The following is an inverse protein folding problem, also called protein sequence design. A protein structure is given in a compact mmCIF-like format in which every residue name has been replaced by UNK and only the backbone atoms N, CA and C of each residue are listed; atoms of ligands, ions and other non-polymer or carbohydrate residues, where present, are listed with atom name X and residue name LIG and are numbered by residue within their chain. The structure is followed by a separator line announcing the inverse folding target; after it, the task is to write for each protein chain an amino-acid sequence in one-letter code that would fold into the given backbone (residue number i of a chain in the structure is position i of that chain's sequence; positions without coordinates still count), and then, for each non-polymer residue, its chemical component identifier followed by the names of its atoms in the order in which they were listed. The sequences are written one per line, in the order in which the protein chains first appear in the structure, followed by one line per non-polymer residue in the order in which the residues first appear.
data_IF_823701674603
#
_entry.id   IF_823701674603
#
_cell.length_a   1.000
_cell.length_b   1.000
_cell.length_c   1.000
_cell.angle_alpha   90.00
_cell.angle_beta   90.00
_cell.angle_gamma   90.00
#
_symmetry.space_group_name_H-M   'P 1'
#
loop_
_entity.id
_entity.type
_entity.pdbx_description
1 polymer ?
#
# COMPACT_ATOMS: atom_id res chain seq x y z
N UNK A 1 -33.26 -2.94 -14.80
CA UNK A 1 -33.84 -2.01 -14.96
C UNK A 1 -34.48 -1.62 -14.25
N UNK A 2 -34.73 -0.58 -13.96
CA UNK A 2 -35.98 0.68 -13.51
C UNK A 2 -36.44 1.11 -14.36
N UNK A 3 -37.59 0.70 -14.68
CA UNK A 3 -38.69 0.76 -15.72
C UNK A 3 -39.98 1.37 -14.47
N UNK A 4 -40.14 2.75 -14.45
CA UNK A 4 -41.75 3.15 -13.23
C UNK A 4 -41.07 2.74 -12.48
N UNK A 5 -40.22 2.95 -11.92
CA UNK A 5 -40.05 2.83 -10.13
C UNK A 5 -40.00 4.14 -9.55
N UNK A 6 -40.84 4.04 -8.20
CA UNK A 6 -40.72 5.68 -7.66
C UNK A 6 -39.54 5.70 -6.66
N UNK A 7 -39.13 7.00 -7.13
CA UNK A 7 -37.88 6.92 -6.44
C UNK A 7 -38.27 8.55 -5.60
N UNK A 8 -37.43 8.59 -4.44
CA UNK A 8 -37.65 10.02 -3.85
C UNK A 8 -36.06 10.87 -3.89
N UNK A 9 -36.13 11.71 -4.16
CA UNK A 9 -35.15 12.72 -3.84
C UNK A 9 -34.02 12.91 -2.87
N UNK A 10 -33.13 12.42 -2.69
CA UNK A 10 -31.69 12.49 -1.82
C UNK A 10 -30.95 13.32 -1.54
N UNK A 11 -31.40 14.49 -0.44
CA UNK A 11 -30.53 15.84 -0.59
C UNK A 11 -30.73 16.89 -1.88
N UNK A 12 -30.17 17.96 -2.35
CA UNK A 12 -30.85 19.14 -3.09
C UNK A 12 -30.32 18.51 -4.83
N UNK A 13 -31.53 19.34 -5.46
CA UNK A 13 -32.18 18.78 -6.69
C UNK A 13 -30.47 18.88 -7.49
N UNK A 14 -30.12 18.06 -8.25
CA UNK A 14 -29.19 18.16 -9.21
C UNK A 14 -27.57 18.07 -8.43
N UNK A 15 -28.07 17.83 -7.32
CA UNK A 15 -26.70 17.79 -5.91
C UNK A 15 -26.06 16.06 -6.15
N UNK A 16 -26.67 15.04 -7.27
CA UNK A 16 -26.18 13.61 -6.73
C UNK A 16 -24.88 13.29 -6.48
N UNK A 17 -23.87 13.47 -7.40
CA UNK A 17 -22.00 13.47 -7.97
C UNK A 17 -21.98 13.99 -6.22
N UNK A 18 -22.13 15.27 -5.67
CA UNK A 18 -21.80 15.74 -4.75
C UNK A 18 -22.52 15.08 -3.60
N UNK A 19 -23.50 14.26 -3.32
CA UNK A 19 -23.66 13.41 -2.73
C UNK A 19 -23.02 11.56 -2.46
N UNK A 20 -22.75 11.37 -3.66
CA UNK A 20 -21.99 10.02 -3.82
C UNK A 20 -20.48 10.16 -3.41
N UNK A 21 -20.21 11.33 -3.88
CA UNK A 21 -18.73 11.47 -3.55
C UNK A 21 -18.36 11.90 -1.68
N UNK A 22 -19.42 11.94 -1.07
CA UNK A 22 -19.22 11.86 0.38
C UNK A 22 -19.02 10.43 1.04
N UNK A 23 -19.57 9.12 0.08
CA UNK A 23 -19.59 8.24 0.44
C UNK A 23 -18.37 7.65 -0.34
N UNK A 24 -17.82 8.44 -1.22
CA UNK A 24 -16.45 7.19 -1.89
C UNK A 24 -15.36 7.11 -1.11
N UNK A 25 -15.09 8.08 0.14
CA UNK A 25 -13.82 8.03 0.44
C UNK A 25 -13.74 6.72 1.48
N UNK A 26 -14.78 6.37 2.25
CA UNK A 26 -15.25 5.25 2.98
C UNK A 26 -15.16 3.88 2.01
N UNK A 27 -16.15 3.95 0.83
CA UNK A 27 -16.04 3.20 -0.17
C UNK A 27 -14.87 2.49 -0.31
N UNK A 28 -13.93 3.39 -0.90
CA UNK A 28 -12.57 3.11 -1.31
C UNK A 28 -12.13 2.45 0.12
N UNK A 29 -11.92 2.79 0.95
CA UNK A 29 -10.97 2.57 2.28
C UNK A 29 -11.83 1.10 2.36
N UNK A 30 -12.91 0.64 2.51
CA UNK A 30 -13.97 -0.20 2.44
C UNK A 30 -12.97 -1.70 1.82
N UNK A 31 -12.67 -1.08 -0.07
CA UNK A 31 -12.45 -1.88 -1.07
C UNK A 31 -10.75 -1.72 -0.61
N UNK A 32 -9.99 -1.35 -0.46
CA UNK A 32 -8.37 -1.03 0.04
C UNK A 32 -8.19 -2.45 0.89
N UNK A 33 -9.32 -2.61 2.06
CA UNK A 33 -9.34 -3.35 3.49
C UNK A 33 -9.30 -4.92 2.65
N UNK A 34 -10.82 -4.93 1.66
CA UNK A 34 -10.61 -6.41 0.97
C UNK A 34 -9.26 -6.74 0.44
N UNK A 35 -9.06 -5.71 -0.38
CA UNK A 35 -7.78 -6.37 -1.20
C UNK A 35 -6.75 -7.01 0.34
N UNK A 36 -6.19 -6.05 0.72
CA UNK A 36 -5.11 -6.44 1.96
C UNK A 36 -6.01 -7.57 2.93
N UNK A 37 -7.30 -7.98 2.77
CA UNK A 37 -7.73 -9.30 3.40
C UNK A 37 -8.05 -10.27 2.81
N UNK A 38 -7.97 -10.17 1.66
CA UNK A 38 -7.49 -11.60 0.92
C UNK A 38 -6.46 -11.94 0.60
N UNK A 39 -5.11 -10.53 0.49
CA UNK A 39 -3.62 -10.66 1.21
C UNK A 39 -3.19 -11.26 2.08
N UNK A 40 -3.53 -11.24 3.36
CA UNK A 40 -3.80 -11.84 4.47
C UNK A 40 -3.71 -13.08 5.25
N UNK A 41 -5.30 -13.83 4.23
CA UNK A 41 -5.85 -15.27 4.22
C UNK A 41 -4.46 -15.47 3.52
N UNK A 42 -4.47 -15.32 2.67
CA UNK A 42 -3.64 -16.16 1.72
C UNK A 42 -1.97 -16.30 2.10
N UNK A 43 -1.49 -15.14 2.61
CA UNK A 43 -0.42 -15.12 3.35
C UNK A 43 -0.23 -16.39 4.26
N UNK A 44 -1.26 -16.25 4.94
CA UNK A 44 -1.47 -17.09 6.38
C UNK A 44 -1.00 -18.27 6.08
N UNK A 45 -2.19 -19.03 5.28
CA UNK A 45 -2.04 -20.10 4.22
C UNK A 45 -0.93 -20.62 3.46
N UNK A 46 -0.48 -19.67 2.79
CA UNK A 46 1.35 -20.22 2.34
C UNK A 46 2.16 -20.05 3.22
N UNK A 47 2.08 -19.81 5.00
CA UNK A 47 3.38 -19.75 5.58
C UNK A 47 2.95 -21.14 6.44
N UNK A 48 1.79 -21.78 6.43
CA UNK A 48 1.64 -22.75 7.08
C UNK A 48 2.14 -24.04 6.15
N UNK A 49 1.50 -24.27 5.22
CA UNK A 49 1.88 -24.59 3.68
C UNK A 49 3.24 -24.95 3.78
N UNK A 50 4.06 -23.88 3.76
CA UNK A 50 5.61 -23.92 3.93
C UNK A 50 6.27 -24.27 5.23
N UNK A 51 5.68 -24.56 5.94
CA UNK A 51 6.49 -24.92 7.44
C UNK A 51 6.58 -26.35 7.33
N UNK A 52 5.37 -26.88 6.66
CA UNK A 52 5.09 -28.41 6.69
C UNK A 52 5.74 -29.00 5.40
N UNK A 53 5.71 -28.66 3.99
CA UNK A 53 5.72 -29.27 2.97
C UNK A 53 7.91 -29.11 2.43
N UNK A 54 7.67 -30.74 2.91
CA UNK A 54 9.10 -31.02 2.62
C UNK A 54 9.82 -30.92 1.23
N UNK A 55 10.64 -30.08 0.66
CA UNK A 55 11.41 -30.15 -0.68
C UNK A 55 12.40 -29.67 -0.31
N UNK A 56 13.44 -31.11 -1.31
CA UNK A 56 15.16 -30.34 -0.96
C UNK A 56 15.60 -30.10 0.61
N UNK A 57 16.75 -29.71 -0.12
CA UNK A 57 17.91 -29.18 1.47
C UNK A 57 18.44 -27.82 1.27
N UNK A 58 18.19 -27.32 2.31
CA UNK A 58 18.52 -25.81 2.78
C UNK A 58 20.23 -25.93 2.23
N UNK A 59 20.45 -24.53 1.05
CA UNK A 59 21.50 -24.07 0.75
C UNK A 59 23.01 -24.28 1.99
N UNK A 60 22.65 -23.87 3.02
CA UNK A 60 23.23 -23.92 4.11
C UNK A 60 23.77 -24.99 5.18
N UNK A 61 23.14 -26.18 4.51
CA UNK A 61 23.15 -28.06 5.30
C UNK A 61 21.76 -27.71 5.61
N UNK A 62 21.75 -29.13 5.87
CA UNK A 62 20.31 -29.85 6.31
C UNK A 62 19.76 -28.63 7.75
N UNK A 63 18.27 -28.72 7.38
CA UNK A 63 18.14 -28.30 9.00
C UNK A 63 16.89 -29.00 9.51
N UNK A 64 16.64 -29.83 8.61
CA UNK A 64 15.54 -30.86 9.53
C UNK A 64 16.56 -32.14 9.19
N UNK A 65 17.82 -32.33 9.76
CA UNK A 65 18.46 -33.86 9.34
C UNK A 65 17.75 -35.21 9.52
N UNK A 66 16.91 -34.99 10.70
CA UNK A 66 15.93 -36.50 10.65
C UNK A 66 15.04 -36.95 9.47
N UNK A 67 14.95 -35.99 8.88
CA UNK A 67 13.42 -35.84 7.49
C UNK A 67 14.22 -36.11 6.60
N UNK A 68 13.53 -36.59 5.46
CA UNK A 68 14.17 -37.01 4.39
C UNK A 68 14.48 -35.48 3.51
N UNK A 69 13.94 -34.70 3.50
CA UNK A 69 14.16 -33.17 2.99
C UNK A 69 13.65 -32.20 4.11
N UNK A 70 14.13 -30.98 4.15
CA UNK A 70 13.77 -29.70 4.39
C UNK A 70 12.45 -28.90 3.67
N UNK A 71 11.48 -28.58 5.61
CA UNK A 71 10.50 -27.43 4.95
C UNK A 71 10.72 -26.37 4.37
N UNK A 72 10.19 -26.20 3.12
CA UNK A 72 10.27 -25.15 2.08
C UNK A 72 10.51 -24.08 2.91
N UNK A 73 10.08 -23.21 3.50
CA UNK A 73 10.39 -22.11 4.51
C UNK A 73 12.00 -21.39 4.67
N UNK A 74 12.53 -23.26 4.51
CA UNK A 74 13.86 -22.57 4.78
C UNK A 74 14.52 -22.12 3.77
N UNK A 75 14.29 -22.31 2.10
CA UNK A 75 14.46 -21.52 1.24
C UNK A 75 14.75 -19.95 0.84
N UNK A 76 15.36 -19.44 0.38
CA UNK A 76 15.31 -18.29 0.37
C UNK A 76 14.74 -17.60 -0.57
N UNK A 77 13.97 -18.17 -1.76
CA UNK A 77 13.17 -17.57 -2.35
C UNK A 77 11.72 -17.51 -1.79
N UNK A 78 11.05 -18.75 -0.52
CA UNK A 78 10.18 -18.36 -0.46
C UNK A 78 10.28 -17.68 0.68
N UNK A 79 11.36 -17.78 2.00
CA UNK A 79 11.44 -16.68 2.33
C UNK A 79 10.94 -15.25 2.31
N UNK A 80 11.94 -14.75 0.62
CA UNK A 80 11.69 -13.31 0.05
C UNK A 80 9.99 -13.22 -0.01
N UNK A 81 9.42 -14.48 -0.39
CA UNK A 81 7.81 -14.27 -1.09
C UNK A 81 7.14 -13.66 0.30
N UNK A 82 7.32 -15.16 1.35
CA UNK A 82 6.78 -14.68 2.83
C UNK A 82 6.93 -13.22 3.06
N UNK A 83 7.86 -12.56 3.27
CA UNK A 83 8.52 -11.29 4.04
C UNK A 83 8.18 -10.48 3.36
N UNK A 84 8.05 -10.45 1.85
CA UNK A 84 7.23 -9.46 1.18
C UNK A 84 5.86 -9.48 1.81
N UNK A 85 5.31 -10.50 1.31
CA UNK A 85 3.43 -10.33 2.12
C UNK A 85 3.26 -9.94 3.25
N UNK A 86 4.21 -10.39 4.15
CA UNK A 86 3.91 -9.90 5.56
C UNK A 86 4.20 -8.66 5.92
N UNK A 87 5.19 -7.80 4.70
CA UNK A 87 5.96 -6.55 5.09
C UNK A 87 4.81 -5.94 4.51
N UNK A 88 4.26 -5.54 3.74
CA UNK A 88 3.13 -5.60 2.88
C UNK A 88 1.54 -5.48 3.27
N UNK A 89 1.51 -6.62 3.94
CA UNK A 89 -0.35 -6.76 4.61
C UNK A 89 0.36 -5.73 5.76
N UNK A 90 1.43 -6.45 6.86
CA UNK A 90 1.43 -4.96 8.11
C UNK A 90 1.03 -3.65 8.52
N UNK A 91 1.92 -2.81 6.72
CA UNK A 91 1.99 -1.40 6.52
C UNK A 91 0.73 -1.28 6.14
N UNK A 92 0.15 -2.29 5.57
CA UNK A 92 -1.68 -2.32 4.87
C UNK A 92 -2.08 -1.99 5.93
N UNK A 93 -2.32 -2.88 6.36
CA UNK A 93 -3.14 -3.04 7.79
C UNK A 93 -2.77 -1.34 8.68
N UNK A 94 -1.69 -1.06 8.85
CA UNK A 94 -0.95 0.16 9.85
C UNK A 94 -1.78 1.60 8.73
N UNK A 95 -1.93 0.88 7.60
CA UNK A 95 -2.13 2.38 6.68
C UNK A 95 -3.77 3.16 6.86
N UNK A 96 -4.60 1.48 6.48
CA UNK A 96 -5.66 1.50 6.39
C UNK A 96 -6.54 2.01 7.54
N UNK A 97 -5.93 1.40 8.86
CA UNK A 97 -6.37 1.86 10.43
C UNK A 97 -6.16 3.39 10.61
N UNK A 98 -4.52 3.69 10.05
CA UNK A 98 -4.60 5.50 10.09
C UNK A 98 -5.56 6.12 9.64
N UNK A 99 -5.95 5.97 8.44
CA UNK A 99 -6.94 6.24 7.47
C UNK A 99 -8.05 6.32 8.12
N UNK A 100 -8.72 5.57 8.15
CA UNK A 100 -9.66 4.86 9.24
C UNK A 100 -10.15 5.78 10.13
N UNK A 101 -8.95 6.42 11.22
CA UNK A 101 -8.91 7.07 12.35
C UNK A 101 -9.11 9.03 11.89
N UNK A 102 -8.43 9.26 11.02
CA UNK A 102 -8.64 9.90 10.64
C UNK A 102 -9.86 10.68 9.80
N UNK A 103 -10.11 9.42 9.21
CA UNK A 103 -11.91 9.47 9.02
C UNK A 103 -12.58 9.94 9.93
N UNK A 104 -13.09 9.16 11.47
CA UNK A 104 -13.05 9.50 12.18
C UNK A 104 -13.27 10.96 12.77
N UNK A 105 -11.70 11.42 12.47
CA UNK A 105 -11.45 12.67 13.09
C UNK A 105 -12.07 13.33 12.23
N UNK A 106 -12.46 13.62 11.20
CA UNK A 106 -13.10 14.16 9.74
C UNK A 106 -14.11 14.78 10.52
N UNK A 107 -15.02 13.70 10.48
CA UNK A 107 -16.35 13.51 10.98
C UNK A 107 -16.70 13.94 12.44
N UNK A 108 -16.11 13.86 13.23
CA UNK A 108 -16.17 13.50 14.99
C UNK A 108 -15.45 14.65 15.64
N UNK A 109 -14.74 15.37 14.99
CA UNK A 109 -13.41 16.27 15.74
C UNK A 109 -14.51 17.54 16.15
N UNK A 110 -14.92 18.06 17.31
CA UNK A 110 -14.98 19.08 18.05
C UNK A 110 -14.16 20.40 17.43
N UNK A 111 -13.07 20.15 16.95
CA UNK A 111 -12.02 21.41 16.50
C UNK A 111 -11.90 21.72 15.12
N UNK A 112 -12.27 22.39 14.56
CA UNK A 112 -12.60 22.79 12.78
C UNK A 112 -10.70 22.48 12.02
N UNK A 113 -10.15 22.52 12.93
CA UNK A 113 -8.54 22.40 12.30
C UNK A 113 -8.24 20.94 11.98
N UNK A 114 -8.66 20.68 13.16
CA UNK A 114 -8.28 18.96 13.38
C UNK A 114 -9.10 18.21 12.46
N UNK A 115 -10.79 18.95 12.05
CA UNK A 115 -11.44 18.26 10.52
C UNK A 115 -11.18 18.43 9.42
N UNK A 116 -10.71 19.39 9.52
CA UNK A 116 -9.98 19.65 7.92
C UNK A 116 -8.64 19.33 7.65
N UNK A 117 -7.74 19.10 8.60
CA UNK A 117 -7.00 18.40 8.35
C UNK A 117 -6.95 16.89 7.86
N UNK A 118 -7.58 16.52 8.90
CA UNK A 118 -8.29 14.67 8.84
C UNK A 118 -8.95 14.88 7.16
N UNK A 119 -9.73 15.92 6.86
CA UNK A 119 -10.27 15.39 5.04
C UNK A 119 -9.08 15.27 4.22
N UNK A 120 -8.51 16.28 4.48
CA UNK A 120 -7.81 16.34 3.46
C UNK A 120 -6.55 15.71 3.36
N UNK A 121 -6.41 14.81 4.66
CA UNK A 121 -5.65 13.62 4.38
C UNK A 121 -6.34 12.06 3.85
N UNK A 122 -7.71 12.35 4.29
CA UNK A 122 -8.85 11.00 3.91
C UNK A 122 -8.45 11.66 2.42
N UNK A 123 -8.55 12.56 2.23
CA UNK A 123 -9.24 13.10 0.46
C UNK A 123 -8.10 12.44 -0.21
N UNK A 124 -6.76 12.71 0.13
CA UNK A 124 -5.57 12.04 -0.45
C UNK A 124 -5.14 10.86 -0.24
N UNK A 125 -5.47 10.22 0.78
CA UNK A 125 -5.30 8.70 0.90
C UNK A 125 -5.87 7.50 0.23
N UNK A 126 -7.31 7.76 0.26
CA UNK A 126 -8.13 7.14 -0.33
C UNK A 126 -7.95 6.29 -1.59
N UNK A 127 -7.75 6.73 -2.46
CA UNK A 127 -7.37 6.50 -3.89
C UNK A 127 -5.74 5.73 -3.80
N UNK A 128 -5.23 6.15 -2.51
CA UNK A 128 -3.97 5.32 -2.60
C UNK A 128 -4.01 4.07 -1.89
N UNK A 129 -4.77 3.82 -0.41
CA UNK A 129 -5.22 2.80 -0.13
C UNK A 129 -6.14 1.69 -0.80
N UNK A 130 -6.78 2.68 -1.67
CA UNK A 130 -7.72 1.47 -2.70
C UNK A 130 -6.79 1.01 -3.93
N UNK A 131 -6.73 1.68 -4.51
CA UNK A 131 -5.14 1.27 -5.48
C UNK A 131 -4.35 0.72 -5.42
N UNK A 132 -3.53 0.73 -4.50
CA UNK A 132 -2.14 0.22 -3.93
C UNK A 132 -2.62 -1.14 -3.29
N UNK A 133 -3.24 -0.62 -1.88
CA UNK A 133 -3.73 -2.12 -1.27
C UNK A 133 -4.55 -3.37 -2.25
N UNK A 134 -5.39 -2.84 -3.13
CA UNK A 134 -5.94 -3.67 -4.09
C UNK A 134 -5.06 -4.86 -5.08
N UNK A 135 -4.11 -3.30 -5.58
CA UNK A 135 -2.93 -4.02 -6.97
C UNK A 135 -1.99 -5.32 -5.66
N UNK A 136 -1.12 -4.81 -4.69
CA UNK A 136 -0.89 -5.54 -3.70
C UNK A 136 -1.17 -6.66 -3.48
N UNK A 137 -2.72 -6.32 -2.88
CA UNK A 137 -3.44 -7.97 -2.50
C UNK A 137 -3.77 -8.75 -3.50
N UNK A 138 -3.97 -8.47 -4.92
CA UNK A 138 -4.04 -9.63 -5.84
C UNK A 138 -2.81 -10.38 -6.21
N UNK A 139 -1.62 -8.89 -6.67
CA UNK A 139 -0.26 -9.58 -6.64
C UNK A 139 -0.03 -10.78 -5.43
N UNK A 140 -0.41 -10.19 -4.23
CA UNK A 140 0.39 -11.30 -2.98
C UNK A 140 -0.58 -12.63 -2.90
N UNK A 141 -1.74 -12.44 -3.28
CA UNK A 141 -2.62 -13.99 -3.38
C UNK A 141 -2.26 -15.05 -4.84
N UNK A 142 -1.59 -14.19 -5.64
CA UNK A 142 -0.73 -15.11 -6.63
C UNK A 142 0.58 -15.23 -6.39
N UNK A 143 1.26 -14.56 -5.38
CA UNK A 143 2.41 -14.97 -4.80
C UNK A 143 2.58 -16.37 -3.65
N UNK A 144 1.35 -16.04 -3.10
CA UNK A 144 1.06 -17.38 -2.00
C UNK A 144 0.52 -18.21 -2.64
N UNK A 145 -0.23 -18.34 -3.74
CA UNK A 145 -0.32 -19.49 -4.63
C UNK A 145 0.82 -19.99 -4.88
N UNK A 146 1.93 -19.29 -5.73
CA UNK A 146 2.69 -19.88 -5.74
C UNK A 146 3.63 -20.72 -4.76
N UNK A 147 3.81 -20.33 -3.73
CA UNK A 147 4.34 -20.84 -2.78
C UNK A 147 3.85 -22.36 -2.53
N UNK A 148 2.26 -22.79 -2.84
CA UNK A 148 1.76 -24.30 -2.69
C UNK A 148 2.81 -25.31 -4.18
N UNK A 149 2.91 -24.38 -5.19
CA UNK A 149 3.84 -24.91 -6.43
C UNK A 149 2.40 -25.48 -7.18
N UNK A 150 2.13 -26.74 -7.71
CA UNK A 150 1.20 -27.03 -8.40
C UNK A 150 0.06 -27.47 -7.36
N UNK A 151 0.11 -27.72 -5.90
CA UNK A 151 -1.06 -27.71 -5.21
C UNK A 151 -1.89 -26.68 -5.48
N UNK A 152 -1.13 -25.46 -5.66
CA UNK A 152 -2.06 -23.89 -4.99
C UNK A 152 -2.53 -23.89 -6.46
N UNK A 153 -2.91 -24.70 -7.42
CA UNK A 153 -3.69 -24.79 -8.79
C UNK A 153 -4.91 -25.79 -8.68
N UNK A 154 -4.32 -26.74 -7.69
CA UNK A 154 -6.02 -27.43 -7.02
C UNK A 154 -6.75 -26.67 -5.66
N UNK A 155 -7.92 -26.45 -6.54
CA UNK A 155 -8.98 -25.86 -5.30
C UNK A 155 -9.40 -26.60 -4.27
N UNK A 156 -8.94 -27.41 -4.02
CA UNK A 156 -9.22 -27.82 -2.64
C UNK A 156 -8.52 -27.51 -1.79
N UNK A 157 -7.42 -26.92 -1.84
CA UNK A 157 -6.26 -26.22 -1.05
C UNK A 157 -6.67 -24.52 -1.02
N UNK A 158 -7.82 -23.90 -1.76
CA UNK A 158 -8.77 -22.68 -1.85
C UNK A 158 -7.73 -21.64 -2.27
N UNK A 159 -6.27 -21.81 -2.37
CA UNK A 159 -5.50 -20.77 -3.00
C UNK A 159 -6.37 -19.31 -4.41
N UNK A 160 -6.75 -20.78 -5.10
CA UNK A 160 -7.04 -20.34 -6.35
C UNK A 160 -8.28 -19.35 -6.09
N UNK A 161 -9.27 -19.65 -4.91
CA UNK A 161 -10.56 -18.92 -4.87
C UNK A 161 -9.72 -17.02 -4.36
N UNK A 162 -8.75 -17.14 -3.55
CA UNK A 162 -8.43 -16.19 -3.21
C UNK A 162 -7.62 -15.28 -4.45
N UNK A 163 -7.21 -15.83 -5.40
CA UNK A 163 -7.06 -14.89 -6.34
C UNK A 163 -7.80 -14.38 -6.88
N UNK A 164 -8.98 -15.42 -7.57
CA UNK A 164 -10.27 -14.84 -7.99
C UNK A 164 -11.03 -13.66 -7.46
N UNK A 165 -11.45 -14.00 -5.98
CA UNK A 165 -12.22 -13.14 -5.18
C UNK A 165 -11.24 -11.53 -4.86
N UNK A 166 -9.79 -11.64 -5.21
CA UNK A 166 -9.12 -10.75 -5.17
C UNK A 166 -9.22 -9.60 -6.30
N UNK A 167 -9.40 -10.33 -7.58
CA UNK A 167 -9.46 -9.55 -8.84
C UNK A 167 -10.36 -8.32 -8.95
N UNK A 168 -11.74 -8.98 -8.18
CA UNK A 168 -12.84 -7.08 -8.27
C UNK A 168 -12.40 -6.20 -7.99
N UNK A 169 -11.62 -6.47 -6.80
CA UNK A 169 -11.14 -4.65 -5.68
C UNK A 169 -10.46 -3.94 -6.63
N UNK A 170 -10.20 -4.53 -7.46
CA UNK A 170 -9.34 -3.91 -8.30
C UNK A 170 -10.04 -2.84 -9.45
N UNK A 171 -11.26 -3.25 -9.58
CA UNK A 171 -11.74 -3.03 -11.08
C UNK A 171 -13.23 -2.22 -10.32
N UNK A 172 -14.00 -2.69 -9.53
CA UNK A 172 -14.96 -1.93 -8.74
C UNK A 172 -14.94 -0.88 -7.68
N UNK A 173 -15.68 -0.13 -7.01
CA UNK A 173 -15.83 1.17 -7.10
C UNK A 173 -14.35 2.31 -7.36
N UNK A 174 -14.80 2.36 -8.65
CA UNK A 174 -13.76 2.73 -9.75
C UNK A 174 -12.38 2.03 -9.59
N UNK A 175 -12.30 1.69 -11.32
CA UNK A 175 -10.91 1.10 -11.21
C UNK A 175 -9.73 1.67 -11.24
N UNK A 176 -8.62 0.86 -10.78
CA UNK A 176 -7.18 1.77 -9.96
C UNK A 176 -6.67 2.65 -11.11
N UNK A 177 -6.84 2.69 -12.51
CA UNK A 177 -6.12 3.42 -13.04
C UNK A 177 -7.23 4.69 -12.75
N UNK A 178 -8.24 4.76 -12.64
CA UNK A 178 -9.25 5.93 -12.11
C UNK A 178 -8.97 6.35 -11.10
N UNK A 179 -8.60 5.73 -9.49
CA UNK A 179 -7.91 6.19 -8.58
C UNK A 179 -6.64 6.87 -8.95
N UNK A 180 -5.53 6.23 -9.70
CA UNK A 180 -4.36 7.30 -10.00
C UNK A 180 -4.89 8.60 -11.38
N UNK A 181 -5.30 8.33 -11.53
CA UNK A 181 -5.75 9.80 -12.29
C UNK A 181 -6.95 10.46 -11.28
N UNK A 182 -7.76 10.01 -10.63
CA UNK A 182 -7.88 10.82 -9.42
C UNK A 182 -7.30 11.86 -8.50
N UNK A 183 -6.28 10.45 -8.01
CA UNK A 183 -4.90 11.23 -7.33
C UNK A 183 -4.21 12.30 -8.09
N UNK A 184 -3.77 12.45 -9.04
CA UNK A 184 -2.78 12.95 -9.65
C UNK A 184 -3.54 14.53 -10.47
N UNK A 185 -4.69 14.23 -10.88
CA UNK A 185 -5.72 15.40 -12.48
C UNK A 185 -6.88 16.20 -10.68
N UNK A 186 -7.05 15.38 -9.75
CA UNK A 186 -7.83 16.10 -8.86
C UNK A 186 -7.40 16.49 -7.26
N UNK A 187 -6.60 15.00 -6.86
CA UNK A 187 -6.03 15.40 -5.21
C UNK A 187 -5.25 16.31 -5.12
N UNK A 188 -4.00 15.92 -5.73
CA UNK A 188 -2.53 16.81 -5.73
C UNK A 188 -2.65 17.99 -5.96
N UNK A 189 -3.87 18.49 -6.69
CA UNK A 189 -3.35 20.64 -6.57
C UNK A 189 -4.49 20.94 -5.57
N UNK A 190 -5.65 20.20 -5.33
CA UNK A 190 -7.02 20.61 -4.10
C UNK A 190 -6.27 21.47 -3.24
N UNK A 191 -6.70 22.31 -3.28
CA UNK A 191 -6.56 23.61 -2.11
C UNK A 191 -5.33 24.06 -2.10
N UNK A 192 -4.15 24.28 -3.61
CA UNK A 192 -3.37 24.51 -3.35
C UNK A 192 -2.23 23.63 -3.26
N UNK A 193 -2.63 22.40 -3.13
CA UNK A 193 -1.84 21.11 -2.54
C UNK A 193 -1.51 20.82 -1.20
N UNK A 194 -2.26 21.08 -0.48
CA UNK A 194 -2.61 21.67 0.86
C UNK A 194 -2.30 20.34 1.62
N UNK A 195 -2.72 19.44 0.87
CA UNK A 195 -2.88 17.99 1.54
C UNK A 195 -1.55 17.38 1.45
N UNK A 196 -1.18 17.21 0.24
CA UNK A 196 0.42 16.62 -0.02
C UNK A 196 1.70 17.26 0.87
N UNK A 197 1.47 18.20 0.54
CA UNK A 197 2.46 19.60 1.62
C UNK A 197 2.27 18.72 2.88
N UNK A 198 1.15 19.27 3.47
CA UNK A 198 1.17 18.31 4.85
C UNK A 198 1.89 17.31 5.10
N UNK A 199 1.53 16.19 3.93
CA UNK A 199 2.44 14.83 4.32
C UNK A 199 3.53 15.16 4.15
N UNK A 200 4.30 15.78 3.15
CA UNK A 200 5.35 15.88 3.07
C UNK A 200 6.25 16.38 4.18
N UNK A 201 5.53 17.49 5.07
CA UNK A 201 6.20 17.86 6.29
C UNK A 201 6.12 17.11 7.17
N UNK A 202 4.94 16.35 7.37
CA UNK A 202 4.99 15.39 8.35
C UNK A 202 6.20 14.21 8.58
N UNK A 203 6.24 13.74 7.18
CA UNK A 203 6.89 12.72 7.22
C UNK A 203 8.59 12.97 6.90
N UNK A 204 8.60 14.20 6.76
CA UNK A 204 9.75 15.24 6.62
C UNK A 204 10.64 15.60 8.31
N UNK A 205 9.56 15.62 9.12
CA UNK A 205 9.10 16.28 10.29
C UNK A 205 9.96 14.87 11.00
N UNK A 206 8.59 13.67 11.15
CA UNK A 206 8.79 12.29 11.79
C UNK A 206 11.16 12.04 11.26
N UNK A 207 11.39 12.13 9.93
CA UNK A 207 12.90 12.29 9.70
C UNK A 207 13.75 12.33 9.86
N UNK A 208 13.35 13.86 10.90
CA UNK A 208 14.29 14.99 10.94
C UNK A 208 14.27 14.67 12.94
N UNK A 209 13.09 14.48 13.36
CA UNK A 209 12.84 14.41 15.32
C UNK A 209 13.93 12.83 15.49
N UNK A 210 13.90 12.21 14.98
CA UNK A 210 14.75 10.65 14.81
C UNK A 210 15.67 10.48 14.02
N UNK A 211 16.35 12.13 13.77
CA UNK A 211 17.76 11.31 12.89
C UNK A 211 18.99 11.15 13.58
N UNK A 212 19.16 11.50 15.01
CA UNK A 212 20.27 11.11 16.07
C UNK A 212 20.08 9.87 16.60
N UNK A 213 18.81 8.94 16.27
CA UNK A 213 18.31 7.81 17.04
C UNK A 213 19.20 6.72 15.47
N UNK A 214 20.57 5.88 16.72
CA UNK A 214 21.45 5.21 15.38
C UNK A 214 20.10 3.90 15.53
N UNK A 215 19.30 4.02 15.97
CA UNK A 215 18.43 2.01 15.87
C UNK A 215 17.38 2.71 15.15
N UNK A 216 16.87 4.52 14.57
CA UNK A 216 16.03 4.91 14.16
C UNK A 216 16.89 4.81 12.44
N UNK A 217 18.07 5.20 12.62
CA UNK A 217 18.83 5.27 11.24
C UNK A 217 18.39 4.53 10.19
N UNK A 218 18.19 3.21 10.04
CA UNK A 218 18.42 2.69 9.44
C UNK A 218 16.94 2.75 8.44
N UNK A 219 15.67 3.26 9.52
CA UNK A 219 14.35 3.57 8.42
C UNK A 219 14.31 4.82 8.29
N UNK A 220 14.54 5.66 9.22
CA UNK A 220 14.67 6.99 8.86
C UNK A 220 15.34 7.50 7.59
N UNK A 221 16.60 7.03 7.15
CA UNK A 221 17.69 7.22 5.98
C UNK A 221 16.67 6.26 4.45
N UNK A 222 16.44 5.44 4.80
CA UNK A 222 15.07 4.69 3.61
C UNK A 222 13.96 5.60 3.34
N UNK A 223 13.34 5.96 4.60
CA UNK A 223 12.40 6.59 3.95
C UNK A 223 12.49 7.93 3.98
N UNK A 224 13.44 8.88 3.98
CA UNK A 224 13.83 9.93 3.72
C UNK A 224 14.13 10.34 2.59
N UNK A 225 14.75 9.49 1.47
CA UNK A 225 15.25 8.74 0.37
C UNK A 225 13.98 8.76 -0.54
N UNK A 226 12.77 8.20 -0.36
CA UNK A 226 11.29 7.73 -0.62
C UNK A 226 10.77 9.06 -0.38
N UNK A 227 11.07 9.61 0.13
CA UNK A 227 10.15 10.86 0.64
C UNK A 227 10.49 11.93 -0.71
N UNK A 228 12.06 11.54 -0.62
CA UNK A 228 12.83 12.58 -1.83
C UNK A 228 12.10 12.24 -3.23
N UNK A 229 12.29 10.97 -3.58
CA UNK A 229 11.79 10.62 -4.52
C UNK A 229 10.18 11.10 -5.08
N UNK A 230 9.51 10.53 -4.30
CA UNK A 230 8.12 11.13 -4.35
C UNK A 230 7.38 12.78 -4.34
N UNK A 231 8.53 13.69 -3.67
CA UNK A 231 8.99 15.08 -4.22
C UNK A 231 9.17 15.47 -5.21
N UNK A 232 10.19 14.78 -6.34
CA UNK A 232 10.80 14.93 -6.99
C UNK A 232 9.98 14.49 -8.36
N UNK A 233 8.88 13.50 -8.09
CA UNK A 233 7.85 12.78 -8.43
C UNK A 233 6.93 14.00 -9.02
N UNK A 234 6.60 14.28 -7.87
CA UNK A 234 5.32 15.84 -7.64
C UNK A 234 5.67 16.63 -8.33
N UNK A 235 7.00 17.32 -7.98
CA UNK A 235 6.96 18.73 -9.22
C UNK A 235 7.80 18.52 -10.68
N UNK A 236 7.55 17.22 -10.99
CA UNK A 236 7.92 16.96 -12.01
C UNK A 236 6.85 16.90 -12.46
N UNK A 237 5.29 16.32 -11.98
CA UNK A 237 4.05 16.54 -12.48
C UNK A 237 4.07 18.16 -12.93
N UNK A 238 3.95 18.40 -11.31
CA UNK A 238 3.46 20.20 -11.60
C UNK A 238 4.36 20.91 -12.60
N UNK A 239 5.34 20.81 -13.12
CA UNK A 239 5.82 21.11 -13.67
C UNK A 239 5.91 20.90 -15.40
N UNK A 240 5.12 19.89 -15.35
CA UNK A 240 5.16 19.04 -16.84
C UNK A 240 3.86 19.28 -17.61
N UNK A 241 2.48 18.81 -16.49
CA UNK A 241 1.53 18.03 -16.71
C UNK A 241 0.61 19.30 -17.33
N UNK A 242 0.81 20.71 -16.87
CA UNK A 242 0.12 21.74 -16.95
C UNK A 242 0.43 22.09 -18.54
N UNK A 243 1.73 21.76 -19.33
CA UNK A 243 2.09 22.03 -20.74
C UNK A 243 1.36 21.09 -21.21
N UNK A 244 1.50 19.48 -20.86
CA UNK A 244 1.19 18.57 -21.37
C UNK A 244 0.30 17.42 -20.75
N UNK A 245 -0.98 17.64 -20.58
CA UNK A 245 -1.72 16.85 -19.87
C UNK A 245 -1.80 15.44 -19.82
N UNK A 246 -1.31 14.83 -21.07
CA UNK A 246 -1.11 13.84 -21.57
C UNK A 246 0.16 13.01 -20.08
N UNK A 247 1.08 13.83 -20.01
CA UNK A 247 1.62 13.29 -18.94
C UNK A 247 1.30 12.92 -17.49
N UNK A 248 0.67 13.57 -17.46
CA UNK A 248 -0.47 13.24 -15.92
C UNK A 248 -1.15 12.18 -16.00
N UNK A 249 -1.96 11.65 -17.15
CA UNK A 249 -2.39 10.38 -17.63
C UNK A 249 -1.08 9.51 -17.14
N UNK A 250 -0.07 9.59 -18.30
CA UNK A 250 0.47 8.75 -18.36
C UNK A 250 1.73 8.26 -16.80
N UNK A 251 1.86 8.79 -15.91
CA UNK A 251 2.53 9.12 -14.65
C UNK A 251 1.89 8.34 -13.68
N UNK A 252 0.09 8.79 -13.55
CA UNK A 252 -0.74 8.38 -13.04
C UNK A 252 -0.55 7.52 -11.58
N UNK A 253 -0.74 5.95 -12.79
CA UNK A 253 -0.18 4.56 -11.73
C UNK A 253 1.07 4.32 -10.94
N UNK A 254 2.11 4.78 -12.33
CA UNK A 254 3.21 4.98 -11.01
C UNK A 254 3.90 6.10 -10.20
N UNK A 255 2.82 6.68 -10.10
CA UNK A 255 2.70 8.21 -8.72
C UNK A 255 2.17 7.40 -8.04
N UNK A 256 1.16 6.68 -7.85
CA UNK A 256 -0.04 6.08 -6.77
C UNK A 256 0.73 4.97 -5.81
N UNK A 257 1.45 4.55 -6.78
CA UNK A 257 2.41 3.21 -6.07
C UNK A 257 3.61 3.79 -5.73
N UNK A 258 4.05 4.79 -6.01
CA UNK A 258 5.26 5.49 -5.67
C UNK A 258 5.12 5.84 -4.06
N UNK A 259 3.63 6.81 -4.04
CA UNK A 259 2.77 7.68 -2.89
C UNK A 259 2.73 6.24 -2.03
N UNK A 260 2.46 5.16 -2.58
CA UNK A 260 1.42 4.23 -1.65
C UNK A 260 3.10 3.40 -0.95
N UNK A 261 4.11 3.09 -1.71
CA UNK A 261 5.43 3.16 -0.69
C UNK A 261 6.22 3.79 0.17
N UNK A 262 6.08 5.33 -0.16
CA UNK A 262 5.92 6.28 0.93
C UNK A 262 5.40 6.04 2.00
N UNK A 263 4.31 5.97 1.64
CA UNK A 263 2.93 6.02 3.23
C UNK A 263 3.41 4.56 3.58
N UNK A 264 3.75 3.73 3.16
CA UNK A 264 3.87 2.13 3.99
C UNK A 264 5.04 2.03 4.59
N UNK A 265 6.06 2.78 3.95
CA UNK A 265 7.45 3.12 4.53
C UNK A 265 7.23 3.81 6.28
N UNK A 266 6.61 4.83 6.06
CA UNK A 266 6.17 5.83 7.07
C UNK A 266 5.27 4.94 7.95
N UNK A 267 4.41 4.10 7.73
CA UNK A 267 3.68 3.59 9.10
C UNK A 267 4.59 2.24 9.22
N UNK A 268 5.80 1.86 8.57
CA UNK A 268 6.70 0.90 9.13
C UNK A 268 7.56 1.67 10.12
N UNK A 269 8.37 3.32 10.04
CA UNK A 269 8.96 3.54 10.68
C UNK A 269 8.51 4.03 12.00
N UNK A 270 7.27 3.80 12.09
CA UNK A 270 6.36 4.52 13.28
C UNK A 270 5.75 3.36 14.21
N UNK A 271 5.92 2.06 13.48
CA UNK A 271 5.73 0.99 14.04
C UNK A 271 7.22 0.23 14.27
N UNK A 272 8.56 0.48 13.96
CA UNK A 272 9.70 0.00 14.41
C UNK A 272 10.00 1.34 15.56
N UNK A 273 9.54 2.20 15.49
CA UNK A 273 9.83 3.60 16.78
C UNK A 273 8.91 3.06 17.95
N UNK A 274 7.88 2.65 17.80
CA UNK A 274 6.88 2.02 18.59
C UNK A 274 7.40 0.88 19.59
N UNK A 275 7.84 -0.15 18.18
CA UNK A 275 8.63 -1.42 19.20
C UNK A 275 9.94 -1.32 19.80
N UNK A 276 10.91 -0.48 19.51
CA UNK A 276 12.37 0.12 20.05
C UNK A 276 11.67 0.93 20.99
N UNK A 277 10.71 1.31 21.77
CA UNK A 277 10.20 2.12 22.87
C UNK A 277 9.85 0.83 23.45
N UNK A 278 8.96 -0.12 22.95
CA UNK A 278 8.34 -1.31 24.23
C UNK A 278 9.53 -1.81 24.41
N UNK A 279 10.61 -2.59 23.95
CA UNK A 279 11.64 -3.31 23.57
C UNK A 279 12.21 -2.73 25.09
N UNK A 280 12.39 -1.45 25.09
CA UNK A 280 13.51 -0.56 26.20
C UNK A 280 12.43 -0.42 27.56
N UNK A 281 11.32 -0.55 26.99
CA UNK A 281 10.03 -0.66 28.29
C UNK A 281 10.78 -2.06 28.99
N UNK A 282 11.05 -3.06 28.30
CA UNK A 282 10.76 -4.52 28.85
C UNK A 282 9.76 -5.19 28.46
N UNK A 283 8.94 -4.51 27.23
CA UNK A 283 8.09 -5.33 26.46
C UNK A 283 6.87 -6.31 26.84
N UNK A 284 6.70 -6.89 28.49
CA UNK A 284 5.51 -7.19 29.16
C UNK A 284 5.97 -8.90 28.22
N UNK A 285 6.77 -9.80 28.22
CA UNK A 285 6.69 -10.89 27.39
C UNK A 285 7.13 -10.85 26.00
N UNK A 286 6.20 -9.39 25.32
CA UNK A 286 5.75 -9.70 23.69
C UNK A 286 7.81 -9.31 23.36
N UNK A 287 8.55 -9.30 23.83
CA UNK A 287 9.96 -9.05 22.60
C UNK A 287 10.45 -9.76 21.65
N UNK A 288 9.80 -11.13 21.50
CA UNK A 288 9.63 -11.81 20.13
C UNK A 288 8.73 -11.22 19.27
N UNK A 289 7.70 -10.75 19.81
CA UNK A 289 6.77 -9.91 18.57
C UNK A 289 7.46 -8.52 17.92
N UNK A 290 8.06 -7.89 19.09
CA UNK A 290 8.60 -6.46 18.79
C UNK A 290 9.76 -6.86 17.87
N UNK A 291 10.82 -7.17 17.81
CA UNK A 291 12.00 -8.14 17.57
C UNK A 291 11.20 -8.58 15.51
N UNK A 292 10.46 -9.12 15.71
CA UNK A 292 9.73 -9.59 14.56
C UNK A 292 9.41 -8.71 13.56
N UNK A 293 8.61 -7.81 14.25
CA UNK A 293 8.00 -6.23 13.73
C UNK A 293 9.57 -5.50 13.19
N UNK A 294 10.83 -5.47 14.07
CA UNK A 294 12.01 -4.61 13.45
C UNK A 294 12.59 -5.20 12.16
N UNK A 295 12.79 -6.63 12.41
CA UNK A 295 13.00 -7.10 11.32
C UNK A 295 12.39 -7.09 9.69
N UNK A 296 11.08 -7.22 10.02
CA UNK A 296 10.08 -6.58 8.67
C UNK A 296 10.03 -5.54 8.35
N UNK A 297 10.35 -4.96 8.86
CA UNK A 297 10.17 -3.21 8.81
C UNK A 297 11.63 -3.12 8.20
N UNK A 298 13.09 -3.65 8.26
CA UNK A 298 14.39 -3.41 7.96
C UNK A 298 13.84 -3.98 6.55
N UNK A 299 13.51 -5.44 6.29
CA UNK A 299 12.95 -5.90 4.89
C UNK A 299 12.62 -5.23 4.39
N UNK A 300 11.23 -4.40 4.76
CA UNK A 300 10.49 -3.27 3.79
C UNK A 300 11.48 -1.97 3.47
N UNK A 301 12.33 -1.77 4.50
CA UNK A 301 13.42 -0.72 4.02
C UNK A 301 14.39 -1.04 2.99
N UNK A 302 15.26 -2.03 2.71
CA UNK A 302 15.91 -2.51 2.10
C UNK A 302 15.54 -2.90 0.75
N UNK A 303 14.50 -4.00 0.78
CA UNK A 303 14.07 -4.95 -0.27
C UNK A 303 12.67 -4.31 -1.17
N UNK A 304 12.08 -3.70 -0.44
CA UNK A 304 10.61 -3.07 -1.46
C UNK A 304 10.96 -1.37 -1.70
N UNK A 305 11.59 -0.93 -0.40
CA UNK A 305 11.56 1.00 -0.31
C UNK A 305 12.15 1.28 -1.40
N UNK A 306 13.13 0.97 -2.49
CA UNK A 306 14.20 0.98 -3.41
C UNK A 306 13.39 0.77 -4.62
N UNK A 307 12.21 0.67 -4.72
CA UNK A 307 11.01 0.37 -6.01
C UNK A 307 10.80 2.05 -5.96
N UNK A 308 10.72 2.66 -4.86
CA UNK A 308 10.55 4.52 -5.11
C UNK A 308 11.28 4.93 -6.15
N UNK A 309 12.74 4.65 -6.66
CA UNK A 309 13.62 4.89 -7.70
C UNK A 309 12.99 5.16 -8.50
N UNK A 310 12.76 3.36 -8.94
CA UNK A 310 12.13 2.88 -10.26
C UNK A 310 10.91 3.38 -10.72
N UNK A 311 9.81 3.65 -9.85
CA UNK A 311 8.52 4.66 -10.36
C UNK A 311 9.26 6.16 -10.74
N UNK A 312 9.58 6.50 -9.67
CA UNK A 312 10.09 8.34 -10.61
C UNK A 312 10.93 7.98 -11.40
N UNK A 313 11.85 6.94 -12.10
CA UNK A 313 12.17 6.83 -13.65
C UNK A 313 11.02 6.96 -14.51
N UNK A 314 10.68 5.81 -14.28
CA UNK A 314 9.17 5.85 -14.61
C UNK A 314 8.01 7.05 -15.07
N UNK A 315 7.81 7.72 -14.24
CA UNK A 315 7.26 9.10 -13.90
C UNK A 315 7.92 10.38 -14.77
N UNK A 316 9.50 10.51 -14.81
CA UNK A 316 9.74 11.47 -15.27
C UNK A 316 10.39 11.43 -16.69
N UNK A 317 9.91 10.06 -17.76
CA UNK A 317 10.20 9.79 -18.78
C UNK A 317 9.07 10.42 -20.02
N UNK A 318 7.74 11.18 -18.96
CA UNK A 318 6.89 11.43 -19.53
C UNK A 318 6.16 10.25 -20.49
N UNK A 319 5.06 11.17 -21.54
CA UNK A 319 4.03 10.32 -22.45
C UNK A 319 4.23 10.30 -23.68
N UNK A 320 5.32 10.65 -24.13
CA UNK A 320 5.89 10.99 -25.62
C UNK A 320 6.07 9.32 -25.91
N UNK A 321 6.50 8.74 -25.21
CA UNK A 321 6.75 6.72 -25.80
C UNK A 321 5.59 6.16 -25.76
N UNK A 322 4.81 6.48 -24.83
CA UNK A 322 3.60 6.08 -24.47
C UNK A 322 2.47 6.53 -25.76
N UNK A 323 2.32 7.58 -25.83
CA UNK A 323 1.72 7.70 -27.01
C UNK A 323 2.04 8.34 -28.51
N UNK A 324 3.26 8.10 -28.29
CA UNK A 324 3.90 7.40 -29.95
C UNK A 324 3.34 6.27 -30.55
N UNK A 325 2.70 5.26 -30.17
CA UNK A 325 1.62 4.25 -30.69
C UNK A 325 0.81 4.76 -31.30
N UNK A 326 0.00 4.24 -32.53
CA UNK A 326 -1.17 4.78 -33.22
C UNK A 326 -1.90 4.00 -32.53
N UNK A 327 -3.55 3.91 -32.69
CA UNK A 327 -4.39 3.15 -32.21
C UNK A 327 -4.19 2.42 -32.98
N UNK A 328 -4.65 2.13 -33.92
CA UNK A 328 -4.11 1.06 -35.56
C UNK A 328 -3.25 -0.07 -35.34
N UNK A 329 -1.99 0.39 -34.76
CA UNK A 329 -0.61 -0.99 -34.72
C UNK A 329 -1.14 -1.67 -33.98
#
# INVERSE_FOLDING_TARGET
NYDEAEGTLLGELNGGLKAMFTMMNEARLGVGLQGLSLSEIAYQNAVSYAKDRLQGRSLSGAKAPDKKADPIIVHPDIRRSLMTMKAYNEAGRALALWTAIKSDVAHRSGDDKDRQAADDYTGLMTPVVKGVLTDKGFDHAVMAQQVFGGHGYIEEHGMSQFVRDARIAMIYEGANGIQALDLVGRKLAQNGGRAVQAFFKELGEFCEENRTDEKMAPFTKALKKGLNDLQAATMWLVQNAMAKPDNAGAASTDYMHLFGLVALGYMWAQMAKSAQAKLAEGANGAAPFYDTKLVTARFFMERIMPETATRLARISSGADTLMALPAEA
#
